data_IF_063117643061
#
_entry.id   IF_063117643061
#
_cell.length_a   1.000
_cell.length_b   1.000
_cell.length_c   1.000
_cell.angle_alpha   90.00
_cell.angle_beta   90.00
_cell.angle_gamma   90.00
#
_symmetry.space_group_name_H-M   'P 1'
#
loop_
_entity.id
_entity.type
_entity.pdbx_description
1 polymer ?
#
# COMPACT_ATOMS: atom_id res chain seq x y z
N UNK A 1 8.94 42.74 -15.83
CA UNK A 1 8.68 41.96 -17.15
C UNK A 1 8.83 40.23 -17.75
N UNK A 2 7.79 40.07 -18.09
CA UNK A 2 7.49 38.24 -17.74
C UNK A 2 8.10 37.61 -18.72
N UNK A 3 9.13 36.81 -18.57
CA UNK A 3 10.05 36.07 -19.65
C UNK A 3 9.37 34.88 -20.13
N UNK A 4 9.32 34.72 -21.65
CA UNK A 4 8.73 33.88 -22.27
C UNK A 4 9.14 32.86 -22.65
N UNK A 5 8.78 31.86 -22.33
CA UNK A 5 9.92 30.42 -23.01
C UNK A 5 8.78 29.43 -23.65
N UNK A 6 9.04 29.14 -25.03
CA UNK A 6 8.47 28.29 -25.72
C UNK A 6 8.99 26.73 -25.78
N UNK A 7 8.13 25.94 -25.63
CA UNK A 7 8.38 24.15 -25.32
C UNK A 7 7.33 23.73 -25.94
N UNK A 8 8.09 22.54 -27.05
CA UNK A 8 7.38 21.91 -27.62
C UNK A 8 7.50 20.68 -27.11
N UNK A 9 6.14 20.17 -26.38
CA UNK A 9 6.11 18.58 -26.09
C UNK A 9 5.06 17.45 -26.81
N UNK A 10 4.93 16.62 -26.87
CA UNK A 10 4.07 15.19 -27.18
C UNK A 10 3.69 15.64 -26.32
N UNK A 11 1.94 15.21 -27.36
CA UNK A 11 0.48 15.12 -26.38
C UNK A 11 0.85 14.30 -25.32
N UNK A 12 1.25 13.23 -25.21
CA UNK A 12 1.62 12.26 -24.29
C UNK A 12 2.57 12.63 -23.36
N UNK A 13 3.59 13.42 -23.42
CA UNK A 13 4.45 13.99 -22.43
C UNK A 13 3.66 14.84 -21.41
N UNK A 14 3.00 15.94 -22.06
CA UNK A 14 2.05 16.53 -21.26
C UNK A 14 0.89 15.98 -20.22
N UNK A 15 0.65 14.95 -20.75
CA UNK A 15 -0.39 14.13 -20.13
C UNK A 15 0.51 13.40 -18.83
N UNK A 16 1.19 12.81 -19.43
CA UNK A 16 2.15 12.21 -17.97
C UNK A 16 2.61 13.55 -16.89
N UNK A 17 2.63 14.83 -17.39
CA UNK A 17 2.99 15.95 -16.43
C UNK A 17 1.82 15.91 -15.69
N UNK A 18 0.45 15.95 -16.15
CA UNK A 18 -0.62 16.16 -15.94
C UNK A 18 -1.11 14.92 -14.91
N UNK A 19 -0.46 14.05 -15.02
CA UNK A 19 -1.00 13.14 -14.33
C UNK A 19 0.44 12.70 -12.94
N UNK A 20 1.24 12.98 -13.08
CA UNK A 20 2.55 13.71 -12.30
C UNK A 20 2.39 14.73 -10.83
N UNK A 21 1.51 16.35 -11.61
CA UNK A 21 0.54 16.63 -10.64
C UNK A 21 0.09 16.53 -9.98
N UNK A 22 -1.13 15.96 -10.82
CA UNK A 22 -2.53 15.25 -10.25
C UNK A 22 -2.24 14.12 -8.67
N UNK A 23 -1.04 13.16 -8.84
CA UNK A 23 -0.43 12.52 -7.95
C UNK A 23 0.30 13.14 -6.72
N UNK A 24 0.94 14.10 -7.25
CA UNK A 24 1.27 14.80 -6.06
C UNK A 24 0.30 15.74 -5.65
N UNK A 25 -0.53 16.33 -6.20
CA UNK A 25 -1.52 16.86 -5.00
C UNK A 25 -2.34 16.00 -4.16
N UNK A 26 -2.52 14.81 -4.88
CA UNK A 26 -3.51 14.03 -3.78
C UNK A 26 -2.79 13.61 -2.81
N UNK A 27 -0.82 13.36 -2.74
CA UNK A 27 -0.16 13.13 -1.70
C UNK A 27 -0.45 13.73 -1.14
N UNK A 28 -0.11 15.24 -1.36
CA UNK A 28 0.02 16.33 -0.60
C UNK A 28 -1.32 16.37 0.61
N UNK A 29 -2.48 16.22 -0.71
CA UNK A 29 -3.51 16.65 0.17
C UNK A 29 -3.64 15.41 1.33
N UNK A 30 -3.55 14.16 1.34
CA UNK A 30 -3.82 12.93 2.25
C UNK A 30 -3.31 13.45 3.08
N UNK A 31 -1.99 13.85 2.81
CA UNK A 31 -0.60 14.37 4.13
C UNK A 31 -1.06 15.22 5.22
N UNK A 32 -1.92 16.23 4.59
CA UNK A 32 -2.49 17.30 5.60
C UNK A 32 -3.70 16.88 6.11
N UNK A 33 -4.32 16.33 5.88
CA UNK A 33 -5.45 15.50 6.51
C UNK A 33 -5.05 15.18 7.62
N UNK A 34 -3.87 13.56 7.23
CA UNK A 34 -3.28 13.08 8.80
C UNK A 34 -2.63 13.86 10.04
N UNK A 35 -2.25 15.47 9.76
CA UNK A 35 -1.68 16.12 10.13
C UNK A 35 -2.55 16.91 11.02
N UNK A 36 -3.85 17.14 10.58
CA UNK A 36 -5.19 17.91 10.72
C UNK A 36 -4.96 19.11 10.29
N UNK A 37 -4.39 19.43 8.86
CA UNK A 37 -4.84 20.29 7.98
C UNK A 37 -5.64 20.46 7.38
N UNK A 38 -5.83 22.01 6.99
CA UNK A 38 -7.14 22.39 6.15
C UNK A 38 -6.17 21.56 4.67
N UNK A 39 -7.44 20.80 3.56
CA UNK A 39 -7.28 20.41 2.50
C UNK A 39 -6.65 21.36 1.44
N UNK A 40 -6.45 21.14 0.95
CA UNK A 40 -5.72 22.12 -0.36
C UNK A 40 -6.30 21.84 -1.46
N UNK A 41 -6.42 22.91 -2.44
CA UNK A 41 -7.61 22.79 -3.79
C UNK A 41 -6.41 22.46 -5.12
N UNK A 42 -6.78 21.86 -5.52
CA UNK A 42 -5.93 21.48 -6.98
C UNK A 42 -5.15 22.76 -7.69
N UNK A 43 -4.05 22.52 -7.97
CA UNK A 43 -2.74 23.43 -8.46
C UNK A 43 -3.62 23.94 -9.56
N UNK A 44 -3.54 25.62 -10.15
CA UNK A 44 -3.93 26.03 -11.14
C UNK A 44 -3.36 25.92 -11.96
N UNK A 45 -2.17 25.25 -12.08
CA UNK A 45 -1.34 24.57 -13.15
C UNK A 45 -1.93 23.75 -13.53
N UNK A 46 -2.76 22.46 -13.33
CA UNK A 46 -3.70 21.42 -13.82
C UNK A 46 -4.74 21.79 -14.36
N UNK A 47 -5.45 23.18 -14.07
CA UNK A 47 -6.37 23.34 -15.17
C UNK A 47 -5.47 24.39 -16.84
N UNK A 48 -4.85 24.65 -16.47
CA UNK A 48 -3.92 25.31 -17.60
C UNK A 48 -3.71 23.95 -18.55
N UNK A 49 -3.18 23.00 -17.84
CA UNK A 49 -2.78 21.76 -18.70
C UNK A 49 -4.12 21.03 -19.27
N UNK A 50 -4.89 21.24 -18.38
CA UNK A 50 -6.32 20.32 -18.93
C UNK A 50 -6.72 21.22 -19.76
N UNK A 51 -6.84 22.29 -20.09
CA UNK A 51 -7.31 23.28 -21.10
C UNK A 51 -6.57 22.73 -22.54
N UNK A 52 -4.93 22.68 -22.11
CA UNK A 52 -3.71 22.38 -23.21
C UNK A 52 -4.30 20.99 -24.17
N UNK A 53 -4.64 20.10 -22.93
CA UNK A 53 -4.73 18.91 -23.79
C UNK A 53 -6.48 18.88 -24.04
N UNK A 54 -7.19 20.14 -23.74
CA UNK A 54 -8.45 19.88 -24.39
C UNK A 54 -9.21 18.86 -23.86
N UNK A 55 -9.57 18.72 -22.53
CA UNK A 55 -10.20 17.40 -21.69
C UNK A 55 -11.28 18.63 -21.48
N UNK A 56 -12.28 17.29 -21.72
CA UNK A 56 -13.66 17.39 -20.91
C UNK A 56 -13.80 17.17 -19.65
N UNK A 57 -14.82 17.87 -18.68
CA UNK A 57 -15.28 17.35 -17.09
C UNK A 57 -15.00 15.81 -17.12
N UNK A 58 -15.44 14.92 -17.55
CA UNK A 58 -15.96 13.85 -17.70
C UNK A 58 -14.24 13.02 -17.49
N UNK A 59 -13.74 13.29 -18.98
CA UNK A 59 -12.22 12.99 -19.00
C UNK A 59 -11.14 13.49 -18.06
N UNK A 60 -11.39 14.88 -17.73
CA UNK A 60 -10.51 14.85 -16.03
C UNK A 60 -10.91 14.56 -14.80
N UNK A 61 -12.28 13.98 -14.94
CA UNK A 61 -12.20 12.94 -13.87
C UNK A 61 -12.30 11.59 -13.92
N UNK A 62 -12.11 10.79 -15.17
CA UNK A 62 -11.81 9.94 -15.13
C UNK A 62 -9.81 9.76 -15.26
N UNK A 63 -9.26 10.63 -15.61
CA UNK A 63 -7.77 10.70 -15.15
C UNK A 63 -7.70 10.87 -13.90
N UNK A 64 -8.43 11.72 -12.74
CA UNK A 64 -8.57 11.48 -11.55
C UNK A 64 -8.67 10.25 -11.06
N UNK A 65 -9.68 9.56 -11.20
CA UNK A 65 -9.77 8.08 -10.69
C UNK A 65 -8.74 7.38 -10.87
N UNK A 66 -8.19 7.22 -12.23
CA UNK A 66 -7.30 6.52 -12.68
C UNK A 66 -5.83 6.84 -11.90
N UNK A 67 -5.27 7.98 -11.44
CA UNK A 67 -4.32 8.10 -10.65
C UNK A 67 -4.46 8.30 -9.29
N UNK A 68 -6.08 7.99 -8.49
CA UNK A 68 -6.01 7.17 -7.80
C UNK A 68 -6.12 6.17 -6.97
N UNK A 69 -6.63 5.41 -8.16
CA UNK A 69 -6.33 3.87 -8.35
C UNK A 69 -5.21 3.44 -8.30
N UNK A 70 -4.42 4.04 -8.90
CA UNK A 70 -2.54 3.62 -8.98
C UNK A 70 -2.08 4.68 -7.54
N UNK A 71 -2.52 4.98 -7.00
CA UNK A 71 -1.49 5.24 -5.84
C UNK A 71 -2.47 4.90 -4.60
N UNK A 72 -3.52 3.78 -4.63
CA UNK A 72 -4.12 3.30 -4.07
C UNK A 72 -3.61 1.79 -4.05
N UNK A 73 -3.31 1.69 -5.07
CA UNK A 73 -3.19 -0.06 -6.03
C UNK A 73 -1.21 -0.26 -5.17
N UNK A 74 -0.35 1.26 -5.29
CA UNK A 74 1.15 1.13 -4.86
C UNK A 74 1.19 1.40 -3.84
N UNK A 75 0.13 2.24 -2.49
CA UNK A 75 0.01 2.02 -1.29
C UNK A 75 -0.61 0.72 -0.73
N UNK A 76 -1.24 0.26 -1.56
CA UNK A 76 -1.92 -1.61 -0.94
C UNK A 76 -0.19 -2.31 -1.14
N UNK A 77 -0.11 -2.54 -2.09
CA UNK A 77 0.88 -3.35 -2.45
C UNK A 77 2.35 -3.01 -1.16
N UNK A 78 2.65 -1.84 -1.08
CA UNK A 78 3.73 -1.14 -0.51
C UNK A 78 3.58 -1.78 1.31
N UNK A 79 2.37 -1.66 1.60
CA UNK A 79 1.95 -1.96 2.81
C UNK A 79 1.52 -3.44 3.10
N UNK A 80 1.08 -4.54 2.12
CA UNK A 80 1.10 -5.95 2.19
C UNK A 80 2.51 -6.37 2.62
N UNK A 81 3.68 -5.78 1.30
CA UNK A 81 5.11 -6.18 1.80
C UNK A 81 5.46 -5.98 2.54
N UNK A 82 5.41 -4.63 3.59
CA UNK A 82 5.59 -4.45 4.93
C UNK A 82 5.34 -5.32 5.73
N UNK A 83 4.06 -5.68 5.82
CA UNK A 83 3.47 -6.45 7.02
C UNK A 83 3.45 -7.93 6.88
N UNK A 84 3.64 -8.42 5.32
CA UNK A 84 4.37 -9.57 5.44
C UNK A 84 5.69 -9.89 5.49
N UNK A 85 6.23 -8.94 5.61
CA UNK A 85 8.03 -9.03 6.17
C UNK A 85 7.71 -9.05 7.56
N UNK A 86 7.27 -7.76 8.17
CA UNK A 86 7.48 -8.08 9.54
C UNK A 86 6.58 -8.97 10.08
N UNK A 87 5.77 -9.82 9.61
CA UNK A 87 5.12 -10.80 10.58
C UNK A 87 6.02 -12.15 10.16
N UNK A 88 6.57 -12.06 8.98
CA UNK A 88 8.05 -13.03 8.99
C UNK A 88 8.85 -13.34 10.48
N UNK A 89 9.25 -11.82 10.21
CA UNK A 89 10.24 -11.56 11.23
C UNK A 89 9.56 -11.87 12.54
N UNK A 90 8.67 -11.31 13.17
CA UNK A 90 7.89 -11.87 14.63
C UNK A 90 7.72 -13.70 14.34
N UNK A 91 7.42 -14.24 13.28
CA UNK A 91 7.08 -15.88 13.72
C UNK A 91 8.63 -16.36 13.93
N UNK A 92 9.69 -15.91 12.86
CA UNK A 92 11.47 -16.06 13.23
C UNK A 92 11.72 -15.75 14.48
N UNK A 93 11.11 -14.80 15.16
CA UNK A 93 11.37 -14.43 16.64
C UNK A 93 10.89 -15.08 17.61
N UNK A 94 9.76 -15.58 17.25
CA UNK A 94 8.99 -16.69 18.50
C UNK A 94 9.65 -18.03 18.49
N UNK A 95 9.84 -18.66 16.75
CA UNK A 95 10.55 -19.73 16.98
C UNK A 95 11.94 -20.02 17.54
N UNK A 96 12.54 -18.73 17.32
CA UNK A 96 14.37 -18.98 17.23
C UNK A 96 14.26 -18.58 19.35
N UNK A 97 13.14 -18.22 19.68
CA UNK A 97 13.03 -17.70 21.33
C UNK A 97 14.65 -17.52 22.07
N UNK A 98 14.88 -17.56 22.71
CA UNK A 98 16.71 -17.76 23.40
C UNK A 98 17.55 -17.72 22.31
N UNK A 99 17.57 -18.99 21.30
CA UNK A 99 18.91 -18.91 20.66
C UNK A 99 18.89 -17.87 19.80
N UNK A 100 17.77 -16.87 19.18
CA UNK A 100 17.87 -15.78 18.90
C UNK A 100 19.38 -14.44 19.15
N UNK A 101 19.53 -14.46 20.19
CA UNK A 101 20.73 -13.84 21.09
C UNK A 101 22.09 -14.42 20.65
N UNK A 102 22.29 -15.66 19.95
CA UNK A 102 23.41 -16.25 19.49
C UNK A 102 23.52 -15.92 18.17
N UNK A 103 22.40 -14.86 17.42
CA UNK A 103 22.64 -15.23 15.71
C UNK A 103 22.86 -13.99 15.58
N UNK A 104 24.20 -13.56 14.34
CA UNK A 104 24.22 -12.71 13.91
C UNK A 104 22.92 -11.89 12.87
N UNK A 105 23.05 -10.62 12.82
CA UNK A 105 21.71 -9.98 12.03
C UNK A 105 21.59 -10.45 10.80
N UNK A 106 22.80 -10.82 9.73
CA UNK A 106 22.23 -10.95 8.61
C UNK A 106 21.71 -12.46 8.62
N UNK A 107 21.84 -13.33 9.38
CA UNK A 107 21.60 -14.58 9.48
C UNK A 107 20.21 -14.43 10.05
N UNK A 108 19.78 -13.54 11.11
CA UNK A 108 18.63 -13.81 11.26
C UNK A 108 17.56 -12.79 10.08
N UNK A 109 18.19 -12.10 9.41
CA UNK A 109 17.84 -11.30 8.00
C UNK A 109 17.57 -12.59 7.11
N UNK A 110 18.19 -13.33 6.52
CA UNK A 110 18.11 -14.91 5.73
C UNK A 110 16.97 -15.97 6.04
N UNK A 111 16.77 -15.76 7.68
CA UNK A 111 16.01 -16.72 8.08
C UNK A 111 14.59 -16.38 7.65
N UNK A 112 14.01 -14.77 8.42
CA UNK A 112 13.33 -13.67 7.61
C UNK A 112 13.06 -13.38 6.65
N UNK A 113 13.63 -13.72 5.50
CA UNK A 113 13.68 -14.00 3.65
C UNK A 113 13.02 -15.31 3.61
N UNK A 114 13.75 -16.23 3.89
CA UNK A 114 13.08 -17.30 3.94
C UNK A 114 11.73 -17.42 3.88
N UNK A 115 11.56 -17.07 5.24
CA UNK A 115 10.41 -17.13 6.09
C UNK A 115 9.31 -16.39 5.22
N UNK A 116 9.91 -15.21 5.07
CA UNK A 116 8.84 -14.43 4.22
C UNK A 116 8.18 -15.33 2.87
N UNK A 117 9.50 -15.64 2.25
CA UNK A 117 8.98 -16.23 0.90
C UNK A 117 8.04 -17.44 0.82
N UNK A 118 8.23 -18.58 1.90
CA UNK A 118 7.42 -19.66 2.16
C UNK A 118 6.05 -19.13 2.29
N UNK A 119 5.79 -18.05 3.36
CA UNK A 119 4.64 -17.95 3.80
C UNK A 119 3.99 -16.84 3.27
N UNK A 120 4.34 -15.91 2.00
CA UNK A 120 3.90 -14.82 1.94
C UNK A 120 2.29 -14.44 1.20
N UNK A 121 2.03 -15.78 1.02
CA UNK A 121 0.36 -15.72 0.17
C UNK A 121 -0.52 -15.53 1.68
N UNK A 122 0.15 -16.65 2.90
CA UNK A 122 -0.86 -16.91 4.02
C UNK A 122 -0.37 -15.44 4.89
N UNK A 123 0.40 -14.53 4.67
CA UNK A 123 0.43 -13.26 5.44
C UNK A 123 -0.46 -12.70 5.22
N UNK A 124 -0.79 -12.00 2.98
CA UNK A 124 -1.42 -11.68 3.07
C UNK A 124 -2.85 -11.99 2.83
N UNK A 125 -3.04 -13.14 2.91
CA UNK A 125 -4.54 -13.53 3.58
C UNK A 125 -5.28 -13.00 5.05
N UNK A 126 -4.25 -12.56 5.98
CA UNK A 126 -4.73 -12.00 7.01
C UNK A 126 -4.91 -10.72 6.71
N UNK A 127 -4.82 -9.92 6.09
CA UNK A 127 -5.01 -8.91 5.71
C UNK A 127 -6.09 -8.10 4.73
N UNK A 128 -5.96 -9.73 3.69
CA UNK A 128 -7.17 -9.57 2.25
C UNK A 128 -8.38 -9.10 3.34
N UNK A 129 -9.83 -8.39 2.67
CA UNK A 129 -10.61 -8.08 3.12
C UNK A 129 -11.86 -9.63 2.44
N UNK A 130 -11.04 -10.37 1.68
CA UNK A 130 -12.05 -11.24 0.63
C UNK A 130 -12.97 -11.80 2.65
N UNK A 131 -13.82 -11.51 2.62
CA UNK A 131 -14.44 -13.02 3.62
C UNK A 131 -14.96 -14.35 3.57
N UNK A 132 -13.83 -14.98 3.19
CA UNK A 132 -13.32 -16.39 3.57
C UNK A 132 -12.93 -16.66 4.99
N UNK A 133 -13.78 -16.12 5.92
CA UNK A 133 -14.01 -16.83 7.26
C UNK A 133 -14.04 -17.95 7.08
N UNK A 134 -12.63 -19.05 7.25
CA UNK A 134 -12.99 -19.97 7.55
C UNK A 134 -13.73 -20.33 9.01
N UNK A 135 -14.53 -22.10 8.83
CA UNK A 135 -15.07 -22.19 9.92
C UNK A 135 -14.11 -22.56 10.60
N UNK A 136 -14.60 -21.50 12.03
CA UNK A 136 -13.50 -22.38 13.13
C UNK A 136 -13.78 -23.70 13.11
N UNK A 137 -12.60 -24.32 13.69
CA UNK A 137 -13.16 -26.00 14.25
C UNK A 137 -13.85 -25.63 15.30
N UNK A 138 -14.82 -26.36 15.70
CA UNK A 138 -15.87 -26.15 16.44
C UNK A 138 -14.86 -27.36 17.64
N UNK A 139 -14.83 -26.34 18.87
CA UNK A 139 -14.13 -27.23 20.52
C UNK A 139 -14.96 -28.68 20.25
N UNK A 140 -14.98 -29.64 20.19
CA UNK A 140 -15.38 -30.85 20.54
C UNK A 140 -14.59 -31.02 21.92
N UNK A 141 -15.56 -30.81 22.74
CA UNK A 141 -14.89 -31.04 24.01
C UNK A 141 -14.75 -32.60 24.23
N UNK A 142 -13.29 -32.88 24.61
CA UNK A 142 -13.34 -34.19 24.98
C UNK A 142 -13.63 -34.52 26.55
N UNK A 143 -14.93 -35.14 26.53
CA UNK A 143 -15.09 -35.61 27.83
C UNK A 143 -14.37 -36.74 28.06
N UNK A 144 -13.33 -36.69 28.96
CA UNK A 144 -12.58 -37.63 29.46
C UNK A 144 -13.21 -38.26 30.67
N UNK A 145 -13.77 -39.35 30.59
CA UNK A 145 -14.46 -40.14 31.62
C UNK A 145 -13.24 -40.51 32.86
N UNK A 146 -13.91 -40.65 34.05
CA UNK A 146 -13.37 -41.68 34.66
C UNK A 146 -13.45 -41.09 36.44
N UNK A 147 -14.79 -41.59 37.24
CA UNK A 147 -14.90 -41.69 38.61
C UNK A 147 -15.57 -43.52 38.25
N UNK A 148 -14.78 -44.28 38.77
CA UNK A 148 -15.00 -45.49 39.39
C UNK A 148 -13.96 -44.82 40.48
N UNK A 149 -15.04 -45.19 41.63
CA UNK A 149 -15.44 -46.20 42.94
C UNK A 149 -16.33 -46.01 43.71
#
# INVERSE_FOLDING_TARGET
MEEFAYLQLKKSDLLDIHRALLARWLIEDKLRQTQGLESVGPPLLLDRIETLLRLNEEEAHKLFHQVEDELWEHSWYSFTEEWAWHRAEQDVKKELGRERKYMDKDQLETLTEKRYEEHLETYIKEISMDEDKQPKPSRQKKDIKNSKK
#
